data_IF_908088248485
#
_entry.id   IF_908088248485
#
_cell.length_a   1.000
_cell.length_b   1.000
_cell.length_c   1.000
_cell.angle_alpha   90.00
_cell.angle_beta   90.00
_cell.angle_gamma   90.00
#
_symmetry.space_group_name_H-M   'P 1'
#
loop_
_entity.id
_entity.type
_entity.pdbx_description
1 polymer ?
#
# COMPACT_ATOMS: atom_id res chain seq x y z
N UNK A 1 1.46 -14.47 14.12
CA UNK A 1 2.90 -14.46 13.09
C UNK A 1 2.47 -12.77 12.72
N UNK A 2 3.57 -12.13 12.67
CA UNK A 2 3.25 -10.49 11.65
C UNK A 2 3.43 -11.04 10.06
N UNK A 3 2.78 -10.11 9.18
CA UNK A 3 3.00 -10.18 8.22
C UNK A 3 4.59 -9.69 8.11
N UNK A 4 4.82 -10.08 6.54
CA UNK A 4 6.23 -9.52 6.66
C UNK A 4 5.56 -8.23 5.21
N UNK A 5 6.23 -7.11 4.89
CA UNK A 5 6.02 -6.24 4.06
C UNK A 5 7.16 -5.78 3.34
N UNK A 6 6.50 -5.46 1.92
CA UNK A 6 6.87 -4.94 1.01
C UNK A 6 6.42 -3.47 0.57
N UNK A 7 7.52 -3.25 0.25
CA UNK A 7 7.22 -1.43 0.14
C UNK A 7 7.74 -0.97 -1.38
N UNK A 8 6.35 -0.29 -2.30
CA UNK A 8 6.79 0.05 -3.33
C UNK A 8 7.65 1.72 -3.73
N UNK A 9 7.95 2.16 -4.48
CA UNK A 9 8.94 3.21 -4.36
C UNK A 9 8.17 4.39 -4.52
N UNK A 10 7.02 4.21 -5.08
CA UNK A 10 5.91 5.13 -4.66
C UNK A 10 5.81 5.48 -2.99
N UNK A 11 5.18 4.61 -2.71
CA UNK A 11 5.02 4.82 -1.44
C UNK A 11 6.47 5.38 -0.59
N UNK A 12 7.58 4.50 -0.70
CA UNK A 12 8.87 4.97 -0.08
C UNK A 12 9.31 6.52 -0.74
N UNK A 13 8.10 7.33 -1.57
CA UNK A 13 8.65 8.65 -2.10
C UNK A 13 8.36 9.32 -1.31
N UNK A 14 6.88 9.10 -1.18
CA UNK A 14 5.77 9.91 -0.52
C UNK A 14 6.16 10.05 0.98
N UNK A 15 6.62 8.59 1.34
CA UNK A 15 6.96 8.63 2.65
C UNK A 15 8.21 9.62 3.23
N UNK A 16 9.13 10.25 2.26
CA UNK A 16 10.10 10.65 2.35
C UNK A 16 9.86 11.96 2.75
N UNK A 17 9.09 12.49 1.39
CA UNK A 17 8.79 13.66 1.22
C UNK A 17 7.77 14.29 2.22
N UNK A 18 6.64 13.38 2.52
CA UNK A 18 5.96 14.20 4.22
C UNK A 18 6.89 13.58 5.29
N UNK A 19 7.63 13.23 5.70
CA UNK A 19 8.00 12.75 6.56
C UNK A 19 10.03 13.49 7.04
N UNK A 20 10.13 14.03 6.23
CA UNK A 20 11.72 14.72 5.67
C UNK A 20 11.90 15.44 6.45
N UNK A 21 11.52 16.51 6.76
CA UNK A 21 11.04 17.37 7.79
C UNK A 21 10.17 17.33 9.04
N UNK A 22 9.39 16.09 9.18
CA UNK A 22 8.66 16.02 10.29
C UNK A 22 8.41 15.01 11.12
N UNK A 23 9.44 14.76 12.08
CA UNK A 23 9.99 13.70 13.08
C UNK A 23 9.09 13.50 13.77
N UNK A 24 8.14 14.20 14.10
CA UNK A 24 6.88 13.45 14.85
C UNK A 24 5.98 12.88 13.95
N UNK A 25 5.40 13.19 12.84
CA UNK A 25 4.22 12.86 12.04
C UNK A 25 5.33 11.00 11.19
N UNK A 26 6.31 11.30 11.09
CA UNK A 26 7.24 9.94 10.62
C UNK A 26 7.40 8.64 11.66
N UNK A 27 6.93 9.04 13.02
CA UNK A 27 7.11 8.23 14.12
C UNK A 27 5.64 8.08 14.32
N UNK A 28 4.68 8.49 13.83
CA UNK A 28 3.44 7.95 14.08
C UNK A 28 3.04 7.16 12.79
N UNK A 29 3.55 7.35 11.67
CA UNK A 29 3.48 6.16 10.35
C UNK A 29 3.85 5.27 10.79
N UNK A 30 4.94 5.23 11.32
CA UNK A 30 6.00 4.01 11.28
C UNK A 30 5.19 3.31 12.53
N UNK A 31 4.24 3.53 13.71
CA UNK A 31 3.67 2.78 14.49
C UNK A 31 2.37 2.54 13.56
N UNK A 32 1.88 2.91 12.99
CA UNK A 32 0.82 2.61 12.13
C UNK A 32 0.91 1.70 11.13
N UNK A 33 2.35 1.56 10.74
CA UNK A 33 2.86 0.19 9.40
C UNK A 33 3.05 -0.81 10.34
N UNK A 34 3.39 -0.83 12.06
CA UNK A 34 4.05 -1.73 12.71
C UNK A 34 2.72 -2.51 13.10
N UNK A 35 1.70 -1.47 13.24
CA UNK A 35 0.19 -2.26 13.92
C UNK A 35 -0.50 -2.91 12.71
N UNK A 36 -0.37 -2.66 11.07
CA UNK A 36 -0.83 -2.97 9.96
C UNK A 36 -0.10 -4.61 9.94
N UNK A 37 1.34 -4.40 10.07
CA UNK A 37 1.94 -5.79 9.59
C UNK A 37 1.06 -6.68 11.19
N UNK A 38 0.99 -6.42 12.19
CA UNK A 38 0.54 -7.23 13.35
C UNK A 38 -0.66 -7.82 13.16
N UNK A 39 -2.15 -6.85 12.57
CA UNK A 39 -3.02 -7.13 11.95
C UNK A 39 -3.35 -6.13 11.08
N UNK A 40 -3.05 -6.82 9.76
CA UNK A 40 -3.40 -6.03 8.58
C UNK A 40 -4.78 -5.63 7.97
N UNK A 41 -6.01 -6.26 8.83
CA UNK A 41 -7.45 -6.53 8.91
C UNK A 41 -8.11 -4.88 9.19
N UNK A 42 -7.11 -4.55 10.26
CA UNK A 42 -7.09 -3.15 10.46
C UNK A 42 -7.14 -2.04 10.25
N UNK A 43 -7.02 -2.06 8.47
CA UNK A 43 -7.61 -0.68 7.56
C UNK A 43 -8.76 -1.09 7.19
N UNK A 44 -9.34 0.08 7.01
CA UNK A 44 -11.19 -0.36 5.94
C UNK A 44 -10.79 -0.85 4.99
N UNK A 45 -11.56 -1.72 4.39
CA UNK A 45 -11.59 -1.39 2.97
C UNK A 45 -12.01 -0.84 1.89
N UNK A 46 -11.22 -0.66 0.92
CA UNK A 46 -11.64 0.76 -0.35
C UNK A 46 -12.48 -0.20 -0.83
N UNK A 47 -13.53 1.07 -2.16
CA UNK A 47 -14.50 0.84 -2.77
C UNK A 47 -14.45 1.17 -4.18
N UNK A 48 -15.15 1.01 -5.13
CA UNK A 48 -15.03 1.49 -6.35
C UNK A 48 -13.86 1.18 -6.77
N UNK A 49 -13.08 1.94 -7.87
CA UNK A 49 -11.71 1.48 -8.39
C UNK A 49 -10.55 1.40 -7.65
N UNK A 50 -10.54 1.43 -6.31
CA UNK A 50 -9.82 1.17 -5.38
C UNK A 50 -10.08 -0.10 -4.52
N UNK A 51 -11.41 -0.87 -4.81
CA UNK A 51 -11.89 -2.46 -4.35
C UNK A 51 -10.66 -3.30 -4.62
N UNK A 52 -10.21 -4.22 -3.43
CA UNK A 52 -9.29 -4.80 -2.84
C UNK A 52 -8.07 -4.50 -2.36
N UNK A 53 -8.10 -3.26 -1.84
CA UNK A 53 -6.81 -2.42 -0.91
C UNK A 53 -7.57 -1.86 0.19
N UNK A 54 -7.25 -1.37 0.84
CA UNK A 54 -6.85 -1.39 2.29
C UNK A 54 -6.77 0.14 2.59
N UNK A 55 -7.08 1.02 3.83
CA UNK A 55 -6.90 2.35 3.89
C UNK A 55 -7.10 2.12 5.32
N UNK A 56 -5.97 2.92 6.06
CA UNK A 56 -5.46 3.23 7.48
C UNK A 56 -5.62 4.51 7.78
N UNK A 57 -5.91 5.42 8.18
CA UNK A 57 -6.25 6.79 8.75
C UNK A 57 -4.74 6.55 9.80
N UNK A 58 -3.61 7.64 9.31
CA UNK A 58 -2.70 8.02 10.19
C UNK A 58 -3.87 9.15 11.36
N UNK A 59 -4.00 10.24 10.74
CA UNK A 59 -4.23 11.49 10.98
C UNK A 59 -5.66 11.53 10.81
N UNK A 60 -6.11 13.11 10.60
CA UNK A 60 -7.72 13.48 10.33
C UNK A 60 -7.39 13.51 8.44
N UNK A 61 -6.10 14.01 8.11
CA UNK A 61 -6.07 14.17 6.94
C UNK A 61 -5.13 13.46 5.73
N UNK A 62 -4.74 12.17 6.37
CA UNK A 62 -3.54 11.05 5.67
C UNK A 62 -4.15 9.61 6.08
N UNK A 63 -3.89 8.77 4.86
CA UNK A 63 -4.42 7.29 4.55
C UNK A 63 -2.72 6.78 4.09
N UNK A 64 -2.47 5.49 5.23
CA UNK A 64 -1.77 4.97 4.34
C UNK A 64 -2.90 3.56 3.30
N UNK A 65 -2.33 3.77 2.05
CA UNK A 65 -3.24 2.55 1.04
C UNK A 65 -2.20 1.19 1.09
N UNK A 66 -2.63 -0.17 1.18
CA UNK A 66 -1.90 -1.08 1.02
C UNK A 66 -2.96 -2.49 0.77
N UNK A 67 -2.69 -3.51 -0.07
CA UNK A 67 -3.05 -4.83 -0.08
C UNK A 67 -2.45 -5.73 0.56
N UNK A 68 -3.30 -7.10 1.15
CA UNK A 68 -2.44 -8.17 1.81
C UNK A 68 -2.58 -9.71 0.58
N UNK A 69 -1.59 -9.60 0.51
CA UNK A 69 -1.05 -10.76 -0.68
C UNK A 69 -0.45 -12.22 -0.03
N UNK A 70 -0.99 -12.93 0.36
CA UNK A 70 -0.62 -13.85 1.00
C UNK A 70 -0.29 -13.59 2.95
N UNK A 71 1.00 -13.29 3.10
CA UNK A 71 1.96 -13.47 4.24
C UNK A 71 2.27 -11.87 4.09
N UNK A 72 1.84 -11.11 3.37
CA UNK A 72 2.62 -9.73 2.62
C UNK A 72 1.47 -8.94 2.78
N UNK A 73 2.19 -7.72 3.26
CA UNK A 73 1.32 -6.33 3.22
C UNK A 73 2.51 -5.62 2.22
N UNK A 74 1.63 -5.31 1.68
CA UNK A 74 2.37 -4.35 0.23
C UNK A 74 1.66 -2.92 0.68
N UNK A 75 2.81 -2.24 0.86
CA UNK A 75 2.18 -0.50 1.11
C UNK A 75 2.76 -0.15 -0.40
N UNK A 76 1.52 0.69 -0.57
CA UNK A 76 1.24 1.30 -1.87
C UNK A 76 1.56 2.63 -1.93
N UNK A 77 0.82 3.80 -1.03
CA UNK A 77 0.24 5.09 -1.25
C UNK A 77 0.43 5.50 0.46
N UNK A 78 0.46 6.48 0.18
CA UNK A 78 0.17 7.61 1.43
C UNK A 78 -0.28 8.90 0.94
N UNK A 79 -1.88 9.00 1.17
CA UNK A 79 -2.85 9.79 0.39
C UNK A 79 -3.20 10.62 1.57
N UNK A 80 -3.27 11.92 1.08
CA UNK A 80 -4.13 13.00 1.91
C UNK A 80 -5.15 13.38 1.31
N UNK A 81 -6.13 13.24 1.99
CA UNK A 81 -7.98 13.18 2.15
C UNK A 81 -8.30 13.98 0.73
N UNK A 82 -7.58 15.81 1.04
CA UNK A 82 -8.24 16.78 0.56
C UNK A 82 -7.69 16.55 -0.58
N UNK A 83 -6.53 15.97 -1.39
CA UNK A 83 -6.03 15.83 -2.61
C UNK A 83 -6.70 14.42 -3.50
N UNK A 84 -7.59 13.28 -2.70
CA UNK A 84 -8.72 12.75 -3.43
C UNK A 84 -8.98 12.51 -4.64
N UNK A 85 -9.40 13.93 -5.25
CA UNK A 85 -9.57 13.41 -6.92
C UNK A 85 -8.58 13.55 -7.68
N UNK A 86 -7.70 12.66 -8.25
CA UNK A 86 -7.02 13.14 -9.13
C UNK A 86 -6.25 11.44 -9.34
N UNK A 87 -5.83 10.65 -8.74
CA UNK A 87 -4.80 9.56 -8.44
C UNK A 87 -5.10 8.03 -8.16
N UNK A 88 -6.22 7.41 -7.78
CA UNK A 88 -6.95 6.67 -8.04
C UNK A 88 -7.25 5.55 -9.09
N UNK A 89 -7.03 6.19 -10.51
CA UNK A 89 -7.17 5.76 -11.31
C UNK A 89 -5.67 5.25 -11.82
N UNK A 90 -5.50 3.93 -12.60
CA UNK A 90 -4.50 3.38 -12.82
C UNK A 90 -3.32 2.93 -11.87
N UNK A 91 -4.12 3.24 -10.40
CA UNK A 91 -3.09 2.68 -9.10
C UNK A 91 -2.83 1.07 -8.99
N UNK A 92 -3.83 0.42 -9.63
CA UNK A 92 -3.36 -1.14 -9.88
C UNK A 92 -2.15 -1.46 -11.22
N UNK A 93 -2.54 -0.38 -12.03
CA UNK A 93 -1.56 -1.17 -13.29
C UNK A 93 -0.05 -0.29 -12.92
N UNK A 94 0.07 0.69 -12.21
CA UNK A 94 1.15 1.46 -11.37
C UNK A 94 1.64 0.37 -10.57
N UNK A 95 1.46 -0.52 -9.78
CA UNK A 95 1.61 -1.11 -8.45
C UNK A 95 2.21 -2.21 -10.11
N UNK A 96 1.80 -2.83 -10.71
CA UNK A 96 2.20 -3.78 -11.48
C UNK A 96 3.51 -3.21 -12.47
N UNK A 97 3.84 -2.04 -12.44
CA UNK A 97 5.01 -1.39 -13.04
C UNK A 97 6.18 -1.35 -12.23
N UNK A 98 6.21 -1.11 -11.30
CA UNK A 98 7.04 -0.28 -9.43
C UNK A 98 8.20 -1.25 -9.56
N UNK A 99 9.53 -0.97 -9.89
CA UNK A 99 10.63 -1.55 -9.99
C UNK A 99 11.16 -2.26 -8.53
N UNK A 100 10.90 -1.30 -7.71
CA UNK A 100 10.69 -1.83 -6.32
C UNK A 100 9.85 -3.06 -6.14
N UNK A 101 8.66 -2.92 -6.09
CA UNK A 101 7.82 -3.97 -6.33
C UNK A 101 8.36 -5.60 -6.57
N UNK A 102 8.98 -5.35 -8.08
CA UNK A 102 8.73 -6.13 -8.51
C UNK A 102 10.73 -7.05 -8.29
N UNK A 103 11.39 -5.70 -7.89
CA UNK A 103 12.39 -6.43 -7.44
C UNK A 103 12.16 -7.18 -5.95
N UNK A 104 11.41 -6.84 -5.06
CA UNK A 104 11.04 -7.33 -4.21
C UNK A 104 10.45 -8.97 -3.84
N UNK A 105 9.70 -8.54 -4.99
CA UNK A 105 8.96 -10.02 -4.89
C UNK A 105 9.97 -11.19 -6.01
N UNK A 106 10.73 -10.80 -6.81
CA UNK A 106 12.40 -11.53 -7.24
C UNK A 106 12.95 -11.94 -6.16
N UNK A 107 12.96 -10.90 -5.17
CA UNK A 107 13.89 -11.70 -3.78
C UNK A 107 13.18 -12.97 -3.62
N UNK A 108 11.81 -12.75 -3.03
CA UNK A 108 11.00 -13.60 -2.34
C UNK A 108 10.71 -15.05 -2.94
N UNK A 109 11.10 -15.16 -4.50
CA UNK A 109 10.95 -16.56 -5.16
C UNK A 109 9.43 -15.97 -5.71
N UNK A 110 8.63 -14.55 -5.85
CA UNK A 110 7.45 -14.75 -6.21
C UNK A 110 7.50 -14.18 -7.85
N UNK A 111 6.68 -15.73 -8.67
CA UNK A 111 6.26 -14.71 -10.32
C UNK A 111 5.57 -13.52 -9.80
N UNK A 112 6.04 -12.56 -11.12
CA UNK A 112 5.24 -11.32 -10.84
C UNK A 112 4.28 -11.48 -11.70
N UNK A 113 3.88 -12.48 -12.44
CA UNK A 113 2.38 -12.98 -13.37
C UNK A 113 1.66 -13.73 -12.11
N UNK A 114 2.00 -14.34 -10.97
CA UNK A 114 1.06 -14.46 -9.96
C UNK A 114 0.60 -13.87 -9.10
N UNK A 115 1.32 -12.59 -9.07
CA UNK A 115 1.01 -11.22 -8.54
C UNK A 115 0.02 -10.55 -9.61
N UNK A 116 0.21 -10.29 -10.41
CA UNK A 116 -0.42 -10.07 -11.33
C UNK A 116 -1.94 -10.62 -12.12
N UNK A 117 -1.75 -12.04 -11.72
CA UNK A 117 -2.85 -12.73 -11.29
C UNK A 117 -3.90 -12.71 -10.40
N UNK A 118 -3.21 -12.16 -9.04
CA UNK A 118 -4.05 -11.97 -7.91
C UNK A 118 -4.40 -10.15 -8.36
N UNK A 119 -3.84 -9.25 -8.49
CA UNK A 119 -4.05 -8.33 -8.61
C UNK A 119 -4.94 -7.45 -9.43
N UNK A 120 -5.41 -9.01 -10.54
CA UNK A 120 -6.47 -8.84 -11.66
C UNK A 120 -7.56 -9.32 -11.10
N UNK A 121 -7.30 -10.47 -9.96
CA UNK A 121 -8.46 -11.33 -9.77
C UNK A 121 -9.12 -10.16 -8.85
N UNK A 122 -8.74 -9.20 -7.92
CA UNK A 122 -9.39 -8.56 -6.84
C UNK A 122 -10.30 -7.46 -7.96
N UNK A 123 -9.97 -7.13 -8.66
CA UNK A 123 -10.52 -6.23 -10.00
C UNK A 123 -11.24 -6.38 -10.86
N UNK A 124 -12.00 -8.12 -10.32
CA UNK A 124 -12.73 -8.59 -11.80
C UNK A 124 -14.15 -8.33 -10.92
N UNK A 125 -13.79 -8.91 -9.69
CA UNK A 125 -15.01 -8.83 -8.68
C UNK A 125 -15.32 -7.06 -8.74
N UNK A 126 -16.59 -6.82 -9.59
CA UNK A 126 -17.65 -6.24 -10.13
C UNK A 126 -18.50 -6.28 -9.31
#
# INVERSE_FOLDING_TARGET
MAFESIITDHFSKNFHDLTDKNTGFKKEIVKKLSGIRQNPEIGEPKKGNLRGLRGLHISDHFVIVYLIYKNYVVFIELEHHDKAFGTSEGLMDRILEDERLITSLDKLDIPIEEFADFVNAIRKHK
#
